data_IF_289816092622
#
_entry.id   IF_289816092622
#
_cell.length_a   1.000
_cell.length_b   1.000
_cell.length_c   1.000
_cell.angle_alpha   90.00
_cell.angle_beta   90.00
_cell.angle_gamma   90.00
#
_symmetry.space_group_name_H-M   'P 1'
#
loop_
_entity.id
_entity.type
_entity.pdbx_description
1 polymer ?
#
# COMPACT_ATOMS: atom_id res chain seq x y z
N UNK A 1 -17.94 -7.98 -3.59
CA UNK A 1 -16.80 -8.86 -2.94
C UNK A 1 -16.93 -7.94 -1.36
N UNK A 2 -15.78 -8.40 -0.70
CA UNK A 2 -15.40 -7.45 0.67
C UNK A 2 -13.96 -6.75 0.21
N UNK A 3 -14.10 -5.68 0.50
CA UNK A 3 -12.92 -4.75 0.67
C UNK A 3 -12.06 -4.15 1.46
N UNK A 4 -12.89 -4.14 3.14
CA UNK A 4 -12.59 -3.60 4.14
C UNK A 4 -11.96 -4.31 5.49
N UNK A 5 -11.24 -4.19 6.46
CA UNK A 5 -10.73 -5.46 7.58
C UNK A 5 -10.30 -6.25 7.00
N UNK A 6 -9.48 -6.39 6.02
CA UNK A 6 -8.43 -7.24 5.18
C UNK A 6 -7.01 -7.03 6.04
N UNK A 7 -6.12 -8.31 5.43
CA UNK A 7 -4.60 -8.20 5.41
C UNK A 7 -4.37 -8.12 3.67
N UNK A 8 -3.72 -7.60 3.56
CA UNK A 8 -3.17 -7.00 2.00
C UNK A 8 -1.93 -6.56 1.32
N UNK A 9 -1.29 -8.01 0.89
CA UNK A 9 0.17 -7.71 0.32
C UNK A 9 0.33 -7.11 -1.46
N UNK A 10 1.05 -5.93 -1.35
CA UNK A 10 1.21 -5.46 -2.47
C UNK A 10 2.70 -5.38 -2.87
N UNK A 11 2.63 -5.96 -3.60
CA UNK A 11 4.36 -5.58 -4.26
C UNK A 11 4.02 -4.80 -5.23
N UNK A 12 5.79 -4.50 -5.37
CA UNK A 12 5.69 -3.00 -6.09
C UNK A 12 5.25 -1.51 -5.57
N UNK A 13 4.66 -1.76 -4.72
CA UNK A 13 3.71 -1.01 -3.43
C UNK A 13 4.62 0.53 -3.32
N UNK A 14 5.90 0.49 -3.53
CA UNK A 14 6.78 1.59 -3.18
C UNK A 14 6.28 2.94 -3.65
N UNK A 15 6.06 2.70 -5.45
CA UNK A 15 5.82 3.83 -5.91
C UNK A 15 4.57 3.83 -7.25
N UNK A 16 3.85 4.64 -7.85
CA UNK A 16 3.28 4.59 -8.85
C UNK A 16 1.91 3.88 -8.57
N UNK A 17 1.40 2.95 -9.70
CA UNK A 17 -0.05 2.43 -9.12
C UNK A 17 -0.10 1.47 -7.78
N UNK A 18 1.12 1.06 -7.59
CA UNK A 18 1.29 0.27 -6.37
C UNK A 18 0.68 0.78 -5.10
N UNK A 19 1.75 2.49 -5.33
CA UNK A 19 1.47 3.08 -4.14
C UNK A 19 0.26 3.40 -4.03
N UNK A 20 -0.75 3.94 -4.96
CA UNK A 20 -1.82 4.56 -4.89
C UNK A 20 -3.08 3.54 -4.30
N UNK A 21 -2.61 2.35 -4.81
CA UNK A 21 -3.74 0.84 -4.16
C UNK A 21 -2.85 0.84 -2.47
N UNK A 22 -1.80 1.12 -2.25
CA UNK A 22 -1.52 0.74 -0.83
C UNK A 22 -2.55 2.03 -0.62
N UNK A 23 -1.95 3.22 -0.21
CA UNK A 23 -3.02 4.35 0.42
C UNK A 23 -4.89 4.16 -0.01
N UNK A 24 -5.30 3.85 -0.92
CA UNK A 24 -6.22 3.76 -1.25
C UNK A 24 -7.18 2.35 0.13
N UNK A 25 -6.41 1.33 0.03
CA UNK A 25 -6.90 0.20 0.93
C UNK A 25 -6.42 0.28 2.41
N UNK A 26 -5.56 1.29 2.83
CA UNK A 26 -5.35 1.45 3.71
C UNK A 26 -6.52 2.34 4.42
N UNK A 27 -6.56 3.33 4.23
CA UNK A 27 -7.87 4.16 4.00
C UNK A 27 -9.18 3.46 4.10
N UNK A 28 -9.34 2.59 3.76
CA UNK A 28 -10.31 1.56 3.53
C UNK A 28 -10.38 0.35 4.89
N UNK A 29 -9.45 0.53 5.79
CA UNK A 29 -9.46 0.05 7.22
C UNK A 29 -8.38 -1.31 6.96
N UNK A 30 -7.82 -1.51 5.77
CA UNK A 30 -7.09 -2.66 6.21
C UNK A 30 -5.62 -2.48 6.61
N UNK A 31 -5.13 -3.49 6.62
CA UNK A 31 -3.75 -3.44 7.37
C UNK A 31 -3.06 -4.06 5.87
N UNK A 32 -1.90 -2.77 5.70
CA UNK A 32 -1.05 -3.13 4.22
C UNK A 32 0.36 -3.25 4.09
N UNK A 33 0.82 -4.51 3.62
CA UNK A 33 2.25 -5.14 3.71
C UNK A 33 2.85 -4.43 2.54
N UNK A 34 3.34 -3.69 2.08
CA UNK A 34 4.14 -3.50 0.77
C UNK A 34 5.64 -4.01 0.69
N UNK A 35 5.70 -4.39 -0.46
CA UNK A 35 6.87 -5.31 -0.65
C UNK A 35 7.77 -4.21 -1.86
N UNK A 36 9.05 -3.85 -1.96
CA UNK A 36 9.37 -3.65 -2.72
C UNK A 36 11.01 -3.76 -2.55
N UNK A 37 11.92 -3.33 -3.99
CA UNK A 37 13.33 -3.64 -4.28
C UNK A 37 14.27 -3.33 -3.13
N UNK A 38 13.96 -2.23 -3.15
CA UNK A 38 14.63 -1.10 -2.23
C UNK A 38 13.84 -0.53 -1.32
N UNK A 39 14.76 -0.66 0.23
CA UNK A 39 13.77 -0.22 1.21
C UNK A 39 13.88 1.20 1.17
N UNK A 40 14.09 2.16 0.64
CA UNK A 40 14.38 4.03 0.96
C UNK A 40 13.74 4.43 0.11
N UNK A 41 13.19 3.71 -1.15
CA UNK A 41 12.02 4.62 -1.74
C UNK A 41 10.75 5.13 -1.29
N UNK A 42 10.51 5.96 -0.30
CA UNK A 42 9.30 6.93 0.36
C UNK A 42 9.30 8.02 -0.20
N UNK A 43 8.57 7.73 -1.39
CA UNK A 43 7.99 9.26 -2.16
C UNK A 43 6.88 9.66 -2.09
N UNK A 44 6.49 10.78 -1.05
CA UNK A 44 5.07 11.64 -1.07
C UNK A 44 4.24 10.97 -0.60
N UNK A 45 3.86 10.70 0.96
CA UNK A 45 2.94 11.54 1.67
C UNK A 45 2.91 11.25 2.99
N UNK A 46 2.28 12.45 3.72
CA UNK A 46 2.45 12.75 5.10
C UNK A 46 1.98 12.26 6.21
N UNK A 47 0.28 11.01 5.55
CA UNK A 47 -0.63 10.30 6.05
C UNK A 47 0.28 8.85 6.57
#
# INVERSE_FOLDING_TARGET
>A
MNLTGNTILITGGTSGLGFGFAERFLHLGNRVIVCGKRASRKKRSPF
#
